data_IF_274246370125
#
_entry.id   IF_274246370125
#
_cell.length_a   1.000
_cell.length_b   1.000
_cell.length_c   1.000
_cell.angle_alpha   90.00
_cell.angle_beta   90.00
_cell.angle_gamma   90.00
#
_symmetry.space_group_name_H-M   'P 1'
#
loop_
_entity.id
_entity.type
_entity.pdbx_description
1 polymer ?
#
# COMPACT_ATOMS: atom_id res chain seq x y z
N UNK A 1 -6.84 78.40 -3.94
CA UNK A 1 -7.25 76.96 -4.30
C UNK A 1 -5.80 76.59 -4.67
N UNK A 2 -5.82 74.92 -4.06
CA UNK A 2 -4.36 74.05 -4.34
C UNK A 2 -3.37 74.20 -3.35
N UNK A 3 -2.37 73.15 -2.81
CA UNK A 3 -3.15 71.52 -2.85
C UNK A 3 -1.48 71.57 -1.76
N UNK A 4 -1.46 70.99 -0.70
CA UNK A 4 -0.41 70.67 0.17
C UNK A 4 -0.78 68.91 0.40
N UNK A 5 0.06 67.89 -0.65
CA UNK A 5 -0.42 66.68 -0.05
C UNK A 5 0.25 65.95 1.45
N UNK A 6 -0.24 65.57 1.73
CA UNK A 6 0.32 64.94 3.39
C UNK A 6 0.93 63.52 2.49
N UNK A 7 2.53 63.14 2.67
CA UNK A 7 3.26 61.89 2.42
C UNK A 7 2.65 61.15 3.71
N UNK A 8 1.34 60.32 4.05
CA UNK A 8 1.36 59.33 5.04
C UNK A 8 2.71 57.89 4.65
N UNK A 9 3.64 58.03 5.07
CA UNK A 9 4.36 56.82 4.80
C UNK A 9 3.81 55.66 5.37
N UNK A 10 3.33 54.51 4.96
CA UNK A 10 3.08 53.42 5.47
C UNK A 10 4.10 51.61 5.16
N UNK A 11 4.50 52.34 6.71
CA UNK A 11 5.69 50.77 6.97
C UNK A 11 4.69 49.74 6.65
N UNK A 12 4.99 49.19 5.61
CA UNK A 12 4.16 47.16 5.72
C UNK A 12 5.32 46.79 6.49
N UNK A 13 5.05 46.26 7.69
CA UNK A 13 5.24 44.82 8.35
C UNK A 13 5.23 43.80 7.51
N UNK A 14 6.21 43.27 6.66
CA UNK A 14 6.24 42.03 6.24
C UNK A 14 6.53 40.91 7.58
N UNK A 15 5.39 40.37 7.75
CA UNK A 15 5.27 39.17 9.06
C UNK A 15 5.72 38.39 7.86
N UNK A 16 7.27 37.74 7.91
CA UNK A 16 7.72 36.46 6.91
C UNK A 16 6.92 35.45 8.46
N UNK A 17 5.76 35.16 8.44
CA UNK A 17 5.44 34.02 8.95
C UNK A 17 6.15 33.01 7.67
N UNK A 18 7.45 32.43 8.91
CA UNK A 18 7.84 31.33 8.15
C UNK A 18 6.77 29.91 8.50
N UNK A 19 6.01 29.82 7.27
CA UNK A 19 5.29 28.93 7.39
C UNK A 19 6.01 27.75 7.28
N UNK A 20 6.75 26.84 7.93
CA UNK A 20 7.25 25.58 8.19
C UNK A 20 6.13 24.81 7.21
N UNK A 21 6.44 25.07 5.82
CA UNK A 21 6.03 23.95 4.89
C UNK A 21 6.69 22.83 5.61
N UNK A 22 6.28 21.79 6.39
CA UNK A 22 6.57 20.56 7.07
C UNK A 22 6.21 20.18 4.68
N UNK A 23 7.89 20.08 4.47
CA UNK A 23 7.78 19.49 2.64
C UNK A 23 7.35 17.88 3.27
N UNK A 24 6.11 17.93 2.44
CA UNK A 24 5.38 16.81 2.72
C UNK A 24 6.51 15.50 2.31
N UNK A 25 6.81 14.86 3.85
CA UNK A 25 7.11 13.54 3.55
C UNK A 25 6.85 12.42 2.55
N UNK A 26 5.33 12.76 2.03
CA UNK A 26 4.87 12.03 1.06
C UNK A 26 5.89 11.54 -0.55
N UNK A 27 6.41 12.84 -0.79
CA UNK A 27 7.35 13.13 -1.81
C UNK A 27 8.49 12.50 -2.00
N UNK A 28 9.23 12.14 -0.74
CA UNK A 28 10.45 11.18 -0.53
C UNK A 28 10.22 10.23 -1.31
N UNK A 29 11.18 9.28 -2.03
CA UNK A 29 10.52 8.56 -3.14
C UNK A 29 11.66 7.13 -2.29
N UNK A 30 11.15 6.30 -2.27
CA UNK A 30 11.04 4.89 -1.51
C UNK A 30 12.31 4.45 -2.44
N UNK A 31 13.81 4.17 -1.51
CA UNK A 31 14.66 3.67 -1.97
C UNK A 31 15.28 2.58 -3.00
N UNK A 32 15.54 2.26 -4.05
CA UNK A 32 16.15 1.44 -4.47
C UNK A 32 16.81 0.26 -3.89
N UNK A 33 17.71 0.65 -2.91
CA UNK A 33 18.62 -0.58 -1.72
C UNK A 33 17.12 -0.73 -0.65
N UNK A 34 17.12 -2.12 -0.77
CA UNK A 34 16.08 -2.51 0.64
C UNK A 34 16.99 -2.12 1.26
N UNK A 35 17.97 -2.25 1.54
CA UNK A 35 18.49 -2.09 2.96
C UNK A 35 18.31 -1.12 4.05
N UNK A 36 17.96 0.13 2.83
CA UNK A 36 17.94 1.19 3.27
C UNK A 36 16.37 1.87 4.06
N UNK A 37 15.11 0.60 3.50
CA UNK A 37 14.03 1.25 3.66
C UNK A 37 13.78 1.24 5.29
N UNK A 38 14.38 0.65 6.31
CA UNK A 38 13.77 0.92 7.50
C UNK A 38 14.64 2.24 7.70
N UNK A 39 15.25 2.57 7.63
CA UNK A 39 15.97 4.26 8.13
C UNK A 39 15.40 4.95 7.02
N UNK A 40 14.91 5.17 5.77
CA UNK A 40 14.26 5.53 4.96
C UNK A 40 12.60 5.69 5.76
N UNK A 41 12.10 5.15 6.38
CA UNK A 41 10.46 4.82 6.92
C UNK A 41 10.53 5.40 8.40
N UNK A 42 11.84 5.45 9.29
CA UNK A 42 11.97 6.02 10.25
C UNK A 42 11.74 7.58 10.21
N UNK A 43 12.61 7.88 8.91
CA UNK A 43 12.74 9.08 8.24
C UNK A 43 11.40 10.05 8.58
N UNK A 44 10.94 9.11 7.02
CA UNK A 44 9.73 9.75 6.51
C UNK A 44 7.91 9.85 7.47
N UNK A 45 7.99 8.77 8.37
CA UNK A 45 7.17 7.82 9.21
C UNK A 45 7.18 9.10 10.80
N UNK A 46 6.66 9.72 11.18
CA UNK A 46 6.83 10.63 12.53
C UNK A 46 5.81 10.07 13.08
N UNK A 47 6.13 10.15 14.69
CA UNK A 47 5.07 9.80 15.50
C UNK A 47 4.12 10.88 15.82
N UNK A 48 3.04 10.70 16.73
CA UNK A 48 1.70 10.88 16.92
C UNK A 48 2.12 12.04 17.40
N UNK A 49 2.80 12.33 18.42
CA UNK A 49 3.27 13.32 19.01
C UNK A 49 3.64 14.21 18.56
N UNK A 50 4.57 14.38 17.12
CA UNK A 50 5.00 15.18 16.17
C UNK A 50 4.00 15.76 15.44
N UNK A 51 2.84 15.24 14.98
CA UNK A 51 2.23 15.25 14.27
C UNK A 51 0.59 15.97 14.67
N UNK A 52 0.28 15.99 15.68
CA UNK A 52 -0.78 16.65 16.74
C UNK A 52 -1.50 17.33 15.39
N UNK A 53 -3.10 17.63 15.42
CA UNK A 53 -3.49 18.80 14.31
C UNK A 53 -3.02 18.70 13.12
N UNK A 54 -2.21 17.79 12.48
CA UNK A 54 -1.88 17.43 11.28
C UNK A 54 -2.15 16.48 10.24
N UNK A 55 -2.79 15.65 11.05
CA UNK A 55 -3.28 13.98 10.53
C UNK A 55 -4.59 13.93 10.76
N UNK A 56 -5.50 13.54 9.88
CA UNK A 56 -7.23 13.38 10.13
C UNK A 56 -7.39 12.97 11.95
N UNK A 57 -8.68 13.84 12.03
CA UNK A 57 -8.89 14.37 13.11
C UNK A 57 -9.64 12.92 14.11
N UNK A 58 -9.97 12.09 12.62
CA UNK A 58 -10.30 10.36 13.27
C UNK A 58 -9.68 9.68 13.96
N UNK A 59 -8.32 9.98 12.86
CA UNK A 59 -7.29 9.00 13.30
C UNK A 59 -6.96 9.53 15.22
N UNK A 60 -6.57 10.84 14.82
CA UNK A 60 -5.60 11.53 16.28
C UNK A 60 -6.97 10.88 17.51
N UNK A 61 -8.14 11.14 17.27
CA UNK A 61 -8.96 10.90 18.30
C UNK A 61 -9.10 9.54 18.59
N UNK A 62 -9.26 8.02 17.68
CA UNK A 62 -8.90 6.48 17.75
C UNK A 62 -7.76 6.64 18.68
N UNK A 63 -6.19 7.38 18.13
CA UNK A 63 -4.81 7.30 19.22
C UNK A 63 -4.80 7.57 20.54
N UNK A 64 -6.13 8.23 20.82
CA UNK A 64 -6.38 9.03 22.34
C UNK A 64 -6.02 8.00 23.54
N UNK A 65 -6.75 6.85 23.32
CA UNK A 65 -6.79 5.63 24.07
C UNK A 65 -6.52 4.69 23.19
N UNK A 66 -5.73 3.44 22.66
CA UNK A 66 -5.40 2.32 22.39
C UNK A 66 -5.87 1.28 23.41
N UNK A 67 -6.41 0.55 22.44
CA UNK A 67 -6.44 -1.01 23.75
C UNK A 67 -5.91 -1.80 23.13
N UNK A 68 -5.43 -2.55 23.92
CA UNK A 68 -4.75 -4.44 23.51
C UNK A 68 -5.46 -5.37 23.47
N UNK A 69 -5.45 -6.17 22.41
CA UNK A 69 -5.78 -7.80 22.55
C UNK A 69 -4.99 -8.08 21.93
N UNK A 70 -4.92 -9.32 23.08
CA UNK A 70 -3.81 -10.65 22.98
C UNK A 70 -3.84 -11.89 21.91
N UNK A 71 -3.56 -11.77 21.33
CA UNK A 71 -3.42 -13.59 20.47
C UNK A 71 -2.78 -14.35 21.33
N UNK A 72 -2.56 -15.44 21.53
CA UNK A 72 -1.91 -16.67 21.80
C UNK A 72 -1.95 -17.54 21.42
N UNK A 73 -1.44 -18.81 20.73
CA UNK A 73 -2.45 -20.29 20.33
C UNK A 73 -2.23 -20.68 21.39
N UNK A 74 -1.21 -20.73 22.78
CA UNK A 74 -1.01 -21.55 23.80
C UNK A 74 -2.71 -21.13 25.04
N UNK A 75 -2.87 -20.07 25.05
CA UNK A 75 -4.04 -19.45 25.11
C UNK A 75 -3.39 -18.58 26.99
N UNK A 76 -2.84 -18.08 26.52
CA UNK A 76 -2.12 -17.09 27.57
C UNK A 76 -2.50 -15.54 27.51
N UNK A 77 -3.43 -15.75 26.02
CA UNK A 77 -3.87 -14.63 25.42
C UNK A 77 -5.55 -14.14 25.73
N UNK A 78 -5.48 -13.13 25.65
CA UNK A 78 -7.07 -12.87 25.41
C UNK A 78 -8.18 -13.94 24.32
N UNK A 79 -7.43 -14.78 23.29
CA UNK A 79 -7.96 -14.94 22.42
C UNK A 79 -7.17 -16.27 21.53
N UNK A 80 -7.57 -17.23 21.09
CA UNK A 80 -6.57 -18.04 20.60
C UNK A 80 -6.16 -18.54 19.23
N UNK A 81 -7.50 -17.29 18.47
CA UNK A 81 -7.18 -17.20 16.83
C UNK A 81 -7.63 -15.80 17.19
N UNK A 82 -7.09 -15.08 15.83
CA UNK A 82 -7.03 -14.03 15.23
C UNK A 82 -8.44 -14.12 14.68
N UNK A 83 -9.05 -14.65 14.10
CA UNK A 83 -11.06 -14.56 13.50
C UNK A 83 -11.59 -14.16 15.19
N UNK A 84 -11.55 -15.19 16.12
CA UNK A 84 -12.39 -14.50 17.51
C UNK A 84 -12.13 -12.91 17.88
N UNK A 85 -10.76 -12.48 17.96
CA UNK A 85 -10.30 -11.05 17.80
C UNK A 85 -10.52 -10.08 17.18
N UNK A 86 -10.36 -10.57 15.76
CA UNK A 86 -11.37 -9.86 14.61
C UNK A 86 -13.05 -9.56 15.24
N UNK A 87 -13.48 -10.85 15.42
CA UNK A 87 -15.13 -10.75 15.83
C UNK A 87 -15.47 -9.68 17.23
N UNK A 88 -14.78 -10.00 18.31
CA UNK A 88 -14.42 -9.30 19.26
C UNK A 88 -14.34 -7.44 18.59
N UNK A 89 -13.59 -7.04 18.30
CA UNK A 89 -14.02 -5.24 17.46
C UNK A 89 -15.05 -5.45 17.18
N UNK A 90 -15.94 -4.28 17.60
CA UNK A 90 -17.27 -3.64 17.30
C UNK A 90 -17.36 -3.22 15.60
N UNK A 91 -18.56 -3.45 15.09
CA UNK A 91 -18.90 -2.34 13.80
C UNK A 91 -18.93 -0.86 14.75
N UNK A 92 -18.16 -0.20 13.72
CA UNK A 92 -18.13 1.65 14.14
C UNK A 92 -16.84 1.80 14.66
N UNK A 93 -16.02 0.69 15.03
CA UNK A 93 -15.00 0.83 16.15
C UNK A 93 -14.51 2.68 15.81
N UNK A 94 -14.09 3.25 17.45
CA UNK A 94 -14.01 4.78 16.88
C UNK A 94 -12.44 4.95 17.77
N UNK A 95 -11.54 3.37 17.86
CA UNK A 95 -10.45 3.50 19.34
C UNK A 95 -9.39 2.52 18.58
N UNK A 96 -7.93 3.38 18.27
CA UNK A 96 -7.40 1.72 18.13
C UNK A 96 -7.08 0.92 18.88
N UNK A 97 -7.49 -0.25 17.78
CA UNK A 97 -7.28 -1.81 18.61
C UNK A 97 -5.65 -2.13 18.16
N UNK A 98 -5.31 -2.51 19.48
CA UNK A 98 -3.77 -3.39 18.70
C UNK A 98 -4.04 -4.64 18.80
N UNK A 99 -4.42 -5.49 18.39
CA UNK A 99 -4.20 -6.89 18.18
C UNK A 99 -2.58 -7.12 18.36
N UNK A 100 -2.11 -7.67 19.62
CA UNK A 100 -0.70 -8.21 19.81
C UNK A 100 -0.55 -9.19 19.76
N UNK A 101 -0.03 -10.13 18.29
CA UNK A 101 -0.08 -11.56 18.08
C UNK A 101 0.73 -12.32 18.72
N UNK A 102 1.22 -13.07 19.56
CA UNK A 102 2.03 -14.40 19.70
C UNK A 102 2.75 -14.99 18.35
N UNK A 103 4.19 -15.22 18.91
CA UNK A 103 4.71 -16.13 17.65
C UNK A 103 3.80 -17.69 17.32
N UNK A 104 3.89 -17.71 16.21
CA UNK A 104 3.10 -19.15 15.40
C UNK A 104 2.35 -19.08 14.36
N UNK A 105 2.50 -20.44 13.67
CA UNK A 105 1.58 -20.55 12.48
C UNK A 105 0.14 -20.46 12.70
N UNK A 106 -0.44 -19.41 12.46
CA UNK A 106 -2.25 -18.95 12.12
C UNK A 106 -2.63 -19.30 10.71
N UNK A 107 -3.09 -20.49 11.07
CA UNK A 107 -3.57 -20.59 9.19
C UNK A 107 -5.10 -20.85 9.89
N UNK A 108 -5.82 -19.30 8.99
CA UNK A 108 -6.58 -18.64 9.07
C UNK A 108 -6.71 -17.59 7.75
N UNK A 109 -8.18 -17.94 6.66
CA UNK A 109 -8.71 -16.87 6.26
C UNK A 109 -9.68 -15.70 7.16
N UNK A 110 -8.56 -14.72 6.92
CA UNK A 110 -9.02 -13.01 7.81
C UNK A 110 -9.90 -12.31 6.70
N UNK A 111 -10.57 -11.59 7.11
CA UNK A 111 -11.18 -10.27 6.52
C UNK A 111 -11.14 -9.23 8.06
N UNK A 112 -10.25 -7.83 7.35
CA UNK A 112 -11.07 -6.49 8.71
C UNK A 112 -12.07 -6.03 7.90
N UNK A 113 -13.03 -6.33 8.21
CA UNK A 113 -14.16 -5.51 7.12
C UNK A 113 -13.97 -4.43 7.47
N UNK A 114 -15.13 -3.54 6.62
CA UNK A 114 -14.75 -2.14 6.12
C UNK A 114 -15.41 -1.12 7.27
N UNK A 115 -16.36 -1.41 8.15
CA UNK A 115 -17.02 -0.84 9.17
C UNK A 115 -16.35 -1.28 10.71
N UNK A 116 -14.86 -1.50 10.83
CA UNK A 116 -14.12 -1.61 11.80
C UNK A 116 -12.83 -1.25 11.57
N UNK A 117 -12.66 0.37 11.83
CA UNK A 117 -11.03 0.78 11.20
C UNK A 117 -10.63 1.10 12.25
N UNK A 118 -9.37 1.83 12.26
CA UNK A 118 -8.00 1.87 13.53
C UNK A 118 -8.09 0.51 14.35
N UNK A 119 -7.79 -1.08 13.09
CA UNK A 119 -7.26 -2.00 13.46
C UNK A 119 -5.84 -1.88 13.31
N UNK A 120 -4.76 -2.32 14.22
CA UNK A 120 -3.73 -2.92 14.00
C UNK A 120 -3.05 -4.34 14.75
N UNK A 121 -2.61 -4.98 13.45
CA UNK A 121 -1.89 -6.08 13.49
C UNK A 121 -0.15 -6.03 14.12
N UNK A 122 0.18 -6.36 15.64
CA UNK A 122 1.02 -6.20 16.06
C UNK A 122 1.90 -7.76 16.27
N UNK A 123 3.07 -8.05 15.69
CA UNK A 123 4.15 -9.03 16.09
C UNK A 123 5.45 -8.49 17.00
N UNK A 124 6.17 -9.78 17.20
CA UNK A 124 7.67 -9.15 17.83
C UNK A 124 8.41 -8.97 16.84
N UNK A 125 9.41 -8.33 16.16
CA UNK A 125 10.15 -8.23 15.21
C UNK A 125 11.16 -9.29 15.42
N UNK A 126 11.71 -9.69 16.43
CA UNK A 126 12.25 -10.90 16.88
C UNK A 126 11.50 -12.74 16.51
N UNK A 127 10.69 -12.24 16.45
CA UNK A 127 9.72 -13.69 16.54
C UNK A 127 8.41 -13.52 15.82
N UNK A 128 8.29 -12.89 14.43
CA UNK A 128 7.06 -12.50 14.30
C UNK A 128 6.04 -13.87 13.39
N UNK A 129 4.93 -13.64 13.90
CA UNK A 129 3.87 -14.59 13.94
C UNK A 129 3.76 -14.66 11.94
N UNK A 130 3.26 -16.24 11.55
CA UNK A 130 3.18 -16.48 10.49
C UNK A 130 1.33 -16.77 10.17
N UNK A 131 0.38 -15.33 9.44
CA UNK A 131 -0.70 -16.06 9.17
C UNK A 131 -0.57 -16.69 7.45
N UNK A 132 -1.54 -17.65 7.28
CA UNK A 132 -1.58 -18.10 6.06
C UNK A 132 -2.84 -19.06 6.11
N UNK A 133 -3.27 -18.85 4.72
CA UNK A 133 -4.90 -19.15 3.82
C UNK A 133 -4.39 -20.25 2.47
N UNK A 134 -4.39 -21.17 2.59
CA UNK A 134 -4.07 -22.29 1.26
C UNK A 134 -5.36 -21.62 0.27
N UNK A 135 -5.98 -20.64 -0.08
CA UNK A 135 -7.10 -19.96 -0.89
C UNK A 135 -6.59 -19.93 -2.30
N UNK A 136 -7.04 -20.40 -3.26
CA UNK A 136 -6.67 -20.26 -4.64
C UNK A 136 -7.45 -19.27 -5.98
N UNK A 137 -7.34 -18.51 -6.43
CA UNK A 137 -8.66 -17.85 -7.21
C UNK A 137 -9.53 -18.62 -8.08
N UNK A 138 -9.06 -19.91 -8.45
CA UNK A 138 -9.56 -21.17 -8.67
C UNK A 138 -11.09 -21.17 -8.10
N UNK A 139 -10.40 -21.57 -6.64
CA UNK A 139 -11.55 -22.34 -5.70
C UNK A 139 -12.18 -20.83 -5.21
N UNK A 140 -11.83 -19.73 -4.80
CA UNK A 140 -12.14 -18.53 -3.96
C UNK A 140 -13.08 -17.62 -5.39
N UNK A 141 -12.43 -17.39 -6.27
CA UNK A 141 -12.48 -16.01 -7.12
C UNK A 141 -11.33 -15.29 -6.45
N UNK A 142 -10.86 -14.29 -7.73
CA UNK A 142 -9.61 -13.77 -7.34
C UNK A 142 -10.02 -12.59 -6.12
N UNK A 143 -11.15 -12.51 -5.81
CA UNK A 143 -11.67 -11.48 -4.50
C UNK A 143 -11.16 -12.31 -3.54
N UNK A 144 -11.23 -13.30 -3.35
CA UNK A 144 -11.91 -13.79 -1.70
C UNK A 144 -10.41 -14.97 -1.61
N UNK A 145 -9.44 -14.95 -2.29
CA UNK A 145 -8.71 -16.11 -2.39
C UNK A 145 -7.18 -15.61 -1.26
N UNK A 146 -7.35 -14.20 -0.70
CA UNK A 146 -6.63 -13.39 -0.59
C UNK A 146 -6.87 -14.28 1.12
N UNK A 147 -5.30 -14.35 2.34
CA UNK A 147 -5.07 -14.95 3.41
C UNK A 147 -5.79 -13.72 4.33
N UNK A 148 -5.17 -12.26 4.02
CA UNK A 148 -5.51 -11.33 4.81
C UNK A 148 -6.51 -10.48 3.71
N UNK A 149 -7.59 -10.33 3.69
CA UNK A 149 -8.15 -9.08 3.08
C UNK A 149 -9.15 -7.73 4.17
N UNK A 150 -8.14 -6.84 4.17
CA UNK A 150 -8.21 -5.33 4.82
C UNK A 150 -8.70 -4.23 4.22
N UNK A 151 -10.20 -4.20 4.13
CA UNK A 151 -10.81 -3.40 3.79
C UNK A 151 -11.32 -2.31 4.78
N UNK A 152 -10.96 -2.17 5.81
CA UNK A 152 -11.35 -0.87 6.65
C UNK A 152 -10.18 -0.09 6.48
N UNK A 153 -10.84 1.27 7.11
CA UNK A 153 -9.69 1.89 6.79
C UNK A 153 -8.44 2.33 7.80
N UNK A 154 -7.40 2.90 8.14
CA UNK A 154 -6.62 2.92 9.33
C UNK A 154 -6.00 1.15 9.70
N UNK A 155 -6.28 0.38 8.69
CA UNK A 155 -5.50 -1.00 9.23
C UNK A 155 -4.04 -1.03 8.92
N UNK A 156 -3.38 -1.78 9.79
CA UNK A 156 -2.01 -1.58 9.98
C UNK A 156 -1.82 -2.85 10.66
N UNK A 157 -0.61 -3.47 9.70
CA UNK A 157 0.10 -4.61 9.96
C UNK A 157 1.77 -4.68 9.75
N UNK A 158 2.22 -4.58 11.54
CA UNK A 158 3.59 -4.29 11.32
C UNK A 158 4.22 -5.89 12.39
N UNK A 159 5.51 -6.39 11.74
CA UNK A 159 6.08 -7.01 12.31
C UNK A 159 5.28 -9.04 12.41
N UNK A 160 4.47 -8.89 11.43
CA UNK A 160 4.39 -10.34 10.97
C UNK A 160 4.73 -10.90 9.52
N UNK A 161 4.51 -11.94 9.27
CA UNK A 161 4.95 -12.53 8.12
C UNK A 161 3.19 -12.74 7.82
N UNK A 162 2.37 -12.23 6.43
CA UNK A 162 1.37 -13.09 5.68
C UNK A 162 2.12 -14.14 4.28
N UNK A 163 2.01 -15.38 5.23
CA UNK A 163 2.33 -15.98 4.02
C UNK A 163 1.61 -16.51 2.55
N UNK A 164 2.38 -16.58 1.87
CA UNK A 164 1.86 -16.59 0.43
C UNK A 164 1.23 -14.92 -0.20
N UNK A 165 2.10 -13.92 0.29
CA UNK A 165 1.95 -13.00 -0.66
C UNK A 165 3.09 -12.89 -1.90
N UNK A 166 3.86 -13.41 -2.02
CA UNK A 166 4.45 -13.50 -3.39
C UNK A 166 3.06 -13.65 -3.84
N UNK A 167 3.59 -13.08 -5.48
CA UNK A 167 2.27 -13.41 -6.64
C UNK A 167 3.19 -14.88 -7.03
N UNK A 168 2.41 -15.88 -6.68
CA UNK A 168 2.70 -16.87 -7.21
C UNK A 168 2.09 -17.62 -8.54
N UNK A 169 2.24 -17.72 -9.36
CA UNK A 169 1.72 -17.92 -10.74
C UNK A 169 1.61 -19.78 -10.42
N UNK A 170 0.28 -20.18 -11.02
CA UNK A 170 -0.27 -21.53 -11.22
C UNK A 170 -0.45 -21.81 -12.95
N UNK A 171 -0.03 -23.22 -12.69
CA UNK A 171 -0.93 -23.36 -14.31
C UNK A 171 -2.10 -23.01 -14.67
N UNK A 172 -2.55 -22.71 -15.30
CA UNK A 172 -4.01 -22.93 -15.84
C UNK A 172 -4.46 -22.58 -17.38
N UNK A 173 -5.82 -23.08 -17.47
CA UNK A 173 -5.82 -23.40 -19.28
C UNK A 173 -6.60 -21.95 -19.66
N UNK A 174 -6.74 -20.97 -19.30
CA UNK A 174 -7.19 -19.44 -20.06
C UNK A 174 -6.03 -18.63 -19.26
N UNK A 175 -5.35 -17.75 -20.20
CA UNK A 175 -4.62 -16.84 -19.90
C UNK A 175 -4.53 -15.99 -18.44
N UNK A 176 -3.39 -15.87 -17.74
CA UNK A 176 -3.42 -15.31 -16.35
C UNK A 176 -2.98 -14.15 -16.02
N UNK A 177 -3.61 -13.16 -15.31
CA UNK A 177 -2.93 -11.88 -15.57
C UNK A 177 -2.97 -11.47 -14.05
N UNK A 178 -2.11 -10.47 -13.39
CA UNK A 178 -1.59 -10.82 -11.84
C UNK A 178 -2.64 -9.58 -11.45
N UNK A 179 -2.85 -8.59 -12.16
CA UNK A 179 -3.61 -7.48 -12.10
C UNK A 179 -5.21 -7.01 -13.23
N UNK A 180 -5.95 -6.71 -12.71
CA UNK A 180 -6.98 -5.72 -13.60
C UNK A 180 -7.58 -4.79 -12.77
N UNK A 181 -6.92 -3.76 -12.76
CA UNK A 181 -7.17 -2.49 -12.53
C UNK A 181 -8.05 -1.68 -13.39
N UNK A 182 -9.61 -0.86 -12.32
CA UNK A 182 -10.82 -0.51 -13.30
C UNK A 182 -10.84 0.90 -12.75
N UNK A 183 -9.80 1.62 -12.73
CA UNK A 183 -9.89 2.76 -13.10
C UNK A 183 -10.15 3.63 -14.68
N UNK A 184 -11.08 4.29 -14.38
CA UNK A 184 -12.00 4.71 -15.84
C UNK A 184 -12.19 6.12 -16.14
N UNK A 185 -11.52 7.18 -15.36
CA UNK A 185 -11.06 8.62 -15.35
C UNK A 185 -10.18 8.92 -14.96
N UNK A 186 -9.78 10.42 -15.56
CA UNK A 186 -8.34 10.70 -15.13
C UNK A 186 -8.01 11.78 -13.60
N UNK A 187 -9.43 11.42 -13.36
CA UNK A 187 -9.73 12.49 -11.70
C UNK A 187 -9.72 11.23 -10.86
N UNK A 188 -9.89 10.13 -11.25
CA UNK A 188 -9.68 8.91 -10.02
C UNK A 188 -8.12 8.63 -9.87
N UNK A 189 -7.88 9.36 -8.65
CA UNK A 189 -6.93 9.13 -8.24
C UNK A 189 -6.39 7.99 -7.50
N UNK A 190 -6.52 6.61 -8.15
CA UNK A 190 -6.56 5.60 -7.80
C UNK A 190 -5.29 4.22 -8.75
N UNK A 191 -4.73 3.60 -8.18
CA UNK A 191 -4.37 2.90 -8.95
C UNK A 191 -3.25 1.76 -8.18
N UNK A 192 -2.30 0.81 -8.60
CA UNK A 192 -1.82 -0.13 -7.82
C UNK A 192 -0.10 -0.24 -8.04
N UNK A 193 0.24 -0.22 -6.67
CA UNK A 193 1.55 0.33 -6.76
C UNK A 193 2.52 -0.82 -5.98
N UNK A 194 3.19 -1.96 -6.74
CA UNK A 194 3.67 -2.65 -5.64
C UNK A 194 5.42 -2.77 -6.00
N UNK A 195 5.93 -2.61 -4.97
CA UNK A 195 7.34 -1.99 -4.95
C UNK A 195 8.18 -2.54 -3.78
N UNK A 196 9.79 -3.17 -4.37
CA UNK A 196 10.43 -4.29 -3.36
C UNK A 196 9.60 -5.50 -3.80
N UNK A 197 8.78 -6.29 -4.52
CA UNK A 197 7.57 -7.46 -5.05
C UNK A 197 8.79 -8.48 -5.07
N UNK A 198 8.05 -9.25 -5.21
CA UNK A 198 8.59 -10.77 -5.98
C UNK A 198 7.66 -11.38 -6.58
N UNK A 199 7.24 -11.75 -7.88
CA UNK A 199 6.52 -12.61 -9.18
C UNK A 199 7.35 -13.75 -9.30
N UNK A 200 7.27 -14.94 -9.13
CA UNK A 200 7.37 -16.22 -9.27
C UNK A 200 6.52 -17.14 -9.14
N UNK A 201 6.80 -18.66 -9.62
CA UNK A 201 6.29 -19.49 -9.46
C UNK A 201 6.12 -21.16 -10.14
N UNK A 202 5.09 -21.90 -10.32
CA UNK A 202 5.30 -23.40 -11.15
C UNK A 202 4.27 -22.74 -12.55
N UNK A 203 3.43 -21.84 -12.27
CA UNK A 203 2.98 -21.78 -13.94
C UNK A 203 4.05 -21.03 -15.13
N UNK A 204 3.21 -20.51 -16.48
CA UNK A 204 4.03 -19.97 -17.70
C UNK A 204 3.11 -19.12 -18.15
N UNK A 205 3.40 -17.81 -18.76
CA UNK A 205 3.25 -17.16 -19.86
C UNK A 205 1.37 -16.08 -19.02
N UNK A 206 1.88 -16.03 -17.92
CA UNK A 206 1.18 -14.95 -16.85
C UNK A 206 1.79 -13.37 -17.30
N UNK A 207 0.48 -12.67 -17.46
CA UNK A 207 0.75 -11.26 -17.89
C UNK A 207 1.13 -9.89 -15.88
N UNK A 208 1.57 -9.31 -16.34
CA UNK A 208 1.54 -8.23 -14.83
C UNK A 208 0.19 -7.96 -14.97
N UNK A 209 -0.42 -7.48 -16.01
CA UNK A 209 -1.95 -6.81 -15.79
C UNK A 209 -2.66 -6.98 -17.18
N UNK A 210 -3.97 -6.79 -17.01
CA UNK A 210 -4.99 -6.19 -17.91
C UNK A 210 -5.67 -4.91 -17.85
N UNK A 211 -6.02 -4.52 -18.73
CA UNK A 211 -6.95 -3.24 -18.26
C UNK A 211 -8.38 -3.28 -18.52
N UNK A 212 -9.03 -3.48 -17.15
CA UNK A 212 -10.04 -3.70 -16.51
C UNK A 212 -11.16 -2.90 -17.33
N UNK A 213 -10.99 -1.62 -17.11
CA UNK A 213 -11.65 -0.49 -17.58
C UNK A 213 -10.35 0.74 -18.77
N UNK A 214 -10.93 1.60 -19.08
CA UNK A 214 -10.36 2.32 -19.96
C UNK A 214 -8.82 3.04 -19.37
N UNK A 215 -8.81 3.44 -18.07
CA UNK A 215 -7.31 4.38 -17.61
C UNK A 215 -6.73 3.72 -16.85
N UNK A 216 -6.50 2.07 -16.92
CA UNK A 216 -5.85 1.54 -15.55
C UNK A 216 -4.86 1.81 -15.29
N UNK A 217 -4.27 1.85 -13.89
CA UNK A 217 -2.81 2.61 -13.37
C UNK A 217 -2.38 1.17 -12.40
N UNK A 218 -1.02 0.71 -12.77
CA UNK A 218 -0.56 -0.55 -12.44
C UNK A 218 1.20 0.30 -12.69
N UNK A 219 1.81 0.00 -11.45
CA UNK A 219 3.52 0.14 -11.80
C UNK A 219 4.14 -1.17 -10.84
N UNK A 220 5.03 -1.54 -11.15
CA UNK A 220 5.91 -2.40 -10.69
C UNK A 220 7.33 -1.51 -10.28
N UNK A 221 7.75 -1.55 -9.09
CA UNK A 221 9.05 -0.82 -9.17
C UNK A 221 10.05 -2.07 -8.22
N UNK A 222 11.66 -2.16 -8.04
CA UNK A 222 12.03 -2.66 -7.63
C UNK A 222 11.69 -4.37 -7.21
N UNK A 223 10.82 -4.73 -8.44
CA UNK A 223 10.26 -6.07 -8.41
C UNK A 223 11.20 -6.99 -9.30
N UNK A 224 11.35 -8.61 -8.54
CA UNK A 224 12.05 -9.23 -8.83
C UNK A 224 11.04 -9.82 -9.98
N UNK A 225 11.24 -10.36 -11.38
CA UNK A 225 10.54 -11.01 -12.08
C UNK A 225 10.99 -12.25 -12.85
N UNK A 226 10.58 -13.60 -11.86
CA UNK A 226 10.51 -15.05 -12.93
C UNK A 226 10.36 -15.06 -14.20
N UNK A 227 10.59 -16.54 -14.51
CA UNK A 227 10.45 -16.55 -15.69
C UNK A 227 9.58 -17.33 -16.46
N UNK A 228 7.91 -17.04 -15.53
CA UNK A 228 6.80 -17.64 -15.26
C UNK A 228 6.07 -16.20 -16.12
N UNK A 229 6.45 -14.97 -16.43
CA UNK A 229 6.09 -13.65 -17.42
C UNK A 229 6.16 -13.85 -18.52
N UNK A 230 5.01 -13.71 -19.03
CA UNK A 230 4.55 -13.63 -20.87
C UNK A 230 5.89 -12.23 -21.27
N UNK A 231 6.54 -12.37 -22.38
CA UNK A 231 7.14 -11.49 -22.33
C UNK A 231 6.40 -9.71 -23.28
N UNK A 232 5.03 -10.29 -23.65
CA UNK A 232 4.51 -9.35 -23.84
C UNK A 232 4.22 -8.53 -22.41
N UNK A 233 3.86 -8.61 -21.33
CA UNK A 233 3.67 -8.19 -19.73
C UNK A 233 2.27 -7.82 -19.41
N UNK A 234 1.80 -7.41 -20.53
CA UNK A 234 0.62 -6.23 -20.38
C UNK A 234 -0.04 -6.81 -21.47
N UNK A 235 -1.90 -6.61 -21.01
CA UNK A 235 -2.68 -6.68 -22.43
C UNK A 235 -3.90 -5.72 -21.82
N UNK A 236 -4.11 -5.07 -23.32
CA UNK A 236 -4.98 -3.69 -22.98
C UNK A 236 -6.29 -4.56 -23.29
N UNK A 237 -6.65 -5.21 -23.41
CA UNK A 237 -7.73 -6.61 -23.05
C UNK A 237 -8.55 -6.43 -24.00
N UNK A 238 -7.99 -6.84 -25.38
CA UNK A 238 -8.08 -6.76 -26.45
C UNK A 238 -9.36 -5.34 -27.00
N UNK A 239 -8.70 -4.04 -26.49
CA UNK A 239 -8.79 -2.85 -26.65
C UNK A 239 -7.84 -1.90 -27.16
N UNK A 240 -7.17 -1.74 -28.05
CA UNK A 240 -6.22 -0.78 -28.75
C UNK A 240 -6.05 0.41 -28.60
N UNK A 241 -7.57 1.09 -28.16
CA UNK A 241 -7.61 2.45 -28.00
C UNK A 241 -7.10 2.51 -26.60
N UNK A 242 -6.60 1.66 -26.13
CA UNK A 242 -6.47 1.88 -24.27
C UNK A 242 -4.75 2.26 -24.26
N UNK A 243 -4.06 1.90 -25.27
CA UNK A 243 -2.67 1.84 -25.18
C UNK A 243 -2.52 3.15 -25.22
N UNK A 244 -2.93 3.87 -25.27
CA UNK A 244 -2.73 5.68 -25.20
C UNK A 244 -2.99 6.14 -23.85
N UNK A 245 -4.18 5.20 -23.16
CA UNK A 245 -4.66 5.96 -21.94
C UNK A 245 -4.49 5.24 -20.51
N UNK A 246 -3.71 4.12 -20.92
CA UNK A 246 -3.46 2.81 -19.66
C UNK A 246 -1.85 3.96 -19.03
N UNK A 247 -1.50 3.88 -17.78
CA UNK A 247 -0.57 3.62 -17.33
C UNK A 247 -0.11 1.77 -16.45
N UNK A 248 0.96 1.66 -17.87
CA UNK A 248 1.54 -0.07 -17.35
C UNK A 248 3.10 0.52 -17.29
N UNK A 249 3.58 0.46 -15.96
CA UNK A 249 4.88 1.10 -15.81
C UNK A 249 5.57 -0.39 -15.18
N UNK A 250 6.69 -0.10 -15.13
CA UNK A 250 7.88 -1.13 -14.94
C UNK A 250 8.45 0.05 -14.17
N UNK A 251 9.57 -0.27 -13.53
CA UNK A 251 10.86 0.72 -13.49
C UNK A 251 12.19 -0.02 -12.36
N UNK A 252 13.08 -0.14 -13.01
CA UNK A 252 14.09 -1.13 -12.35
C UNK A 252 13.69 -2.68 -11.92
N UNK A 253 13.14 -3.04 -12.43
CA UNK A 253 13.17 -4.76 -12.09
C UNK A 253 13.89 -5.35 -12.74
N UNK A 254 14.29 -6.94 -11.91
CA UNK A 254 14.82 -7.33 -12.14
C UNK A 254 14.38 -9.00 -12.76
N UNK A 255 15.28 -10.14 -13.07
CA UNK A 255 15.36 -11.57 -13.18
C UNK A 255 14.26 -11.77 -14.61
N UNK A 256 14.93 -12.60 -15.08
CA UNK A 256 14.45 -13.34 -16.34
C UNK A 256 13.38 -12.65 -17.08
N UNK A 257 12.19 -12.31 -16.58
CA UNK A 257 10.42 -12.21 -16.27
C UNK A 257 10.94 -10.49 -16.99
N UNK A 258 11.61 -9.59 -16.58
CA UNK A 258 12.27 -8.36 -16.41
C UNK A 258 12.14 -7.82 -18.00
N UNK A 259 12.61 -8.71 -18.98
CA UNK A 259 13.30 -8.02 -19.77
C UNK A 259 12.33 -7.54 -20.92
N UNK A 260 12.39 -5.82 -20.99
CA UNK A 260 10.93 -4.81 -21.94
C UNK A 260 11.38 -4.85 -23.34
N UNK A 261 12.08 -5.91 -24.52
CA UNK A 261 12.48 -5.72 -25.56
C UNK A 261 10.82 -6.62 -26.06
N UNK A 262 10.22 -7.22 -25.28
CA UNK A 262 8.78 -7.94 -25.47
C UNK A 262 8.05 -7.56 -24.64
N UNK A 263 7.62 -6.47 -24.40
CA UNK A 263 6.20 -5.91 -23.78
C UNK A 263 5.39 -5.10 -25.05
N UNK A 264 4.27 -5.52 -24.72
CA UNK A 264 3.14 -4.90 -25.26
C UNK A 264 3.44 -3.51 -25.45
N UNK A 265 2.92 -2.58 -26.39
CA UNK A 265 2.76 -1.14 -26.70
C UNK A 265 2.23 -0.35 -25.60
N UNK A 266 1.07 -1.15 -24.41
CA UNK A 266 0.39 -0.69 -23.73
C UNK A 266 1.52 -0.58 -22.47
N UNK A 267 3.00 -1.30 -22.50
CA UNK A 267 3.42 -1.36 -21.57
C UNK A 267 4.86 -0.29 -21.62
N UNK A 268 5.40 0.08 -20.48
CA UNK A 268 6.35 1.27 -20.49
C UNK A 268 7.48 1.38 -19.14
N UNK A 269 9.01 1.66 -19.86
CA UNK A 269 9.94 1.52 -18.59
C UNK A 269 9.78 2.92 -17.84
N UNK A 270 9.62 3.40 -17.07
CA UNK A 270 9.36 5.01 -16.22
C UNK A 270 10.57 5.05 -16.00
N UNK A 271 10.82 6.17 -16.18
CA UNK A 271 11.78 7.00 -15.37
C UNK A 271 11.68 7.42 -14.13
N UNK A 272 12.29 8.18 -13.47
CA UNK A 272 12.84 8.67 -11.79
C UNK A 272 11.37 9.42 -11.67
N UNK A 273 11.60 10.59 -12.66
CA UNK A 273 10.16 11.42 -12.39
C UNK A 273 8.79 10.97 -12.38
N UNK A 274 8.70 9.67 -13.46
CA UNK A 274 7.27 9.69 -13.55
C UNK A 274 7.06 8.54 -12.69
N UNK A 275 7.98 7.96 -12.06
CA UNK A 275 7.63 6.55 -10.74
C UNK A 275 7.74 7.16 -9.59
N UNK A 276 8.56 8.51 -9.09
CA UNK A 276 8.14 9.13 -8.19
C UNK A 276 6.82 9.05 -7.41
N UNK A 277 6.12 9.74 -8.15
CA UNK A 277 4.58 9.35 -7.17
C UNK A 277 3.73 8.18 -7.11
N UNK A 278 4.64 7.32 -7.34
CA UNK A 278 3.79 5.35 -7.02
C UNK A 278 4.77 4.85 -6.01
N UNK A 279 5.76 5.60 -5.99
CA UNK A 279 7.32 5.04 -5.13
C UNK A 279 7.25 5.57 -3.82
N UNK A 280 6.00 6.23 -3.32
CA UNK A 280 5.95 7.74 -1.77
C UNK A 280 4.78 7.12 -1.12
N UNK A 281 5.36 7.62 0.13
CA UNK A 281 3.65 7.96 0.71
C UNK A 281 2.62 8.68 0.41
N UNK A 282 2.90 9.71 -0.99
CA UNK A 282 1.81 10.35 -1.22
C UNK A 282 0.81 9.65 -1.79
N UNK A 283 1.01 8.57 -3.01
CA UNK A 283 0.35 7.66 -3.19
C UNK A 283 -0.79 6.93 -2.43
N UNK A 284 -0.22 7.16 -1.23
CA UNK A 284 -1.44 6.28 -0.25
C UNK A 284 -2.01 7.79 0.80
N UNK A 285 -1.38 8.80 0.51
CA UNK A 285 -1.44 10.10 1.52
C UNK A 285 -1.03 10.12 2.68
N UNK A 286 0.62 9.40 3.25
CA UNK A 286 0.68 8.96 4.48
C UNK A 286 0.54 10.03 5.32
N UNK A 287 1.15 11.20 5.23
CA UNK A 287 1.02 12.35 5.82
C UNK A 287 0.17 12.64 6.54
N UNK A 288 -1.25 12.02 6.29
CA UNK A 288 -2.47 12.32 6.97
C UNK A 288 -3.08 11.20 7.79
N UNK A 289 -1.66 9.76 7.57
CA UNK A 289 -2.77 8.48 9.04
C UNK A 289 -1.96 7.45 9.04
N UNK A 290 -0.41 7.12 8.17
CA UNK A 290 0.57 6.77 8.46
C UNK A 290 1.01 6.66 9.84
N UNK A 291 1.18 5.95 11.20
CA UNK A 291 2.05 6.43 11.75
C UNK A 291 2.95 5.13 12.51
N UNK A 292 4.41 5.19 12.79
CA UNK A 292 5.35 4.33 13.14
C UNK A 292 4.13 3.05 14.00
N UNK A 293 4.65 1.78 13.66
CA UNK A 293 3.98 0.51 14.54
C UNK A 293 4.14 1.29 16.33
N UNK A 294 3.05 0.91 16.95
CA UNK A 294 2.91 1.33 18.74
C UNK A 294 4.44 0.45 19.11
N UNK A 295 5.48 1.14 20.04
CA UNK A 295 5.99 0.75 20.63
C UNK A 295 5.78 -0.27 22.08
#
# INVERSE_FOLDING_TARGET
MSCIAAIQLFITAILLVSTTTVSSADTSPIPADASSLNTWFQHNVKPLADRKGTIDPALEAAEAKPRTIKVRKDGSGDFKTLKDAINSIPTGNKERVIVDIGPGEYVEKLKIERAKPFVTFLGSPSNMPTLSFGGTAREYGTVYSATLEAEADYFVAANIIIKGTEIHVIPDEGGTFITAQARNSESEDTGFSFVHCKVDGTGSGTHLGRAWMSRPRVVFAYTTMGSVVNPEGWSNNLHPERDQTVLFGEYKCEGPGADPKGRARSGRQLTPDQVAPFISLGFIEGSKWLLPPPN
#
